data_IF_081004694853
#
_entry.id   IF_081004694853
#
_cell.length_a   1.000
_cell.length_b   1.000
_cell.length_c   1.000
_cell.angle_alpha   90.00
_cell.angle_beta   90.00
_cell.angle_gamma   90.00
#
_symmetry.space_group_name_H-M   'P 1'
#
loop_
_entity.id
_entity.type
_entity.pdbx_description
1 polymer ?
#
# COMPACT_ATOMS: atom_id res chain seq x y z
N UNK A 1 20.90 -34.95 9.39
CA UNK A 1 20.56 -33.75 9.03
C UNK A 1 20.87 -33.22 7.81
N UNK A 2 20.06 -32.55 7.33
CA UNK A 2 19.94 -31.86 5.59
C UNK A 2 20.73 -30.72 5.53
N UNK A 3 22.06 -30.86 4.65
CA UNK A 3 22.92 -29.44 4.06
C UNK A 3 22.26 -27.98 4.55
N UNK A 4 21.11 -27.94 3.95
CA UNK A 4 20.07 -26.69 3.83
C UNK A 4 19.53 -26.07 5.11
N UNK A 5 19.44 -27.33 6.26
CA UNK A 5 18.72 -26.96 7.72
C UNK A 5 20.39 -26.49 8.29
N UNK A 6 21.42 -26.82 8.41
CA UNK A 6 22.34 -26.61 8.87
C UNK A 6 22.91 -25.21 8.53
N UNK A 7 22.41 -24.56 7.42
CA UNK A 7 22.33 -23.15 6.94
C UNK A 7 21.93 -22.47 7.14
N UNK A 8 20.22 -23.05 7.62
CA UNK A 8 19.14 -22.28 8.17
C UNK A 8 19.45 -21.74 9.41
N UNK A 9 19.85 -22.84 10.07
CA UNK A 9 19.87 -22.74 11.37
C UNK A 9 21.32 -21.63 11.91
N UNK A 10 22.34 -21.88 11.16
CA UNK A 10 23.30 -20.74 11.53
C UNK A 10 22.79 -19.43 10.74
N UNK A 11 22.05 -19.16 9.69
CA UNK A 11 21.86 -18.03 9.50
C UNK A 11 20.81 -17.60 10.60
N UNK A 12 19.74 -17.97 11.32
CA UNK A 12 19.03 -17.61 12.36
C UNK A 12 20.01 -17.15 13.64
N UNK A 13 20.90 -17.83 13.71
CA UNK A 13 22.24 -18.14 14.67
C UNK A 13 22.30 -16.86 15.00
N UNK A 14 23.13 -16.40 13.45
CA UNK A 14 24.08 -15.15 13.29
C UNK A 14 22.81 -13.63 13.41
N UNK A 15 21.77 -13.72 12.51
CA UNK A 15 20.28 -13.04 12.92
C UNK A 15 20.44 -12.71 14.51
N UNK A 16 20.38 -14.03 15.51
CA UNK A 16 19.92 -13.62 16.66
C UNK A 16 20.76 -13.10 17.36
N UNK A 17 21.93 -13.39 16.94
CA UNK A 17 23.12 -12.93 17.98
C UNK A 17 23.74 -11.64 17.26
N UNK A 18 23.10 -10.96 16.20
CA UNK A 18 23.67 -9.60 15.76
C UNK A 18 22.51 -9.01 16.43
N UNK A 19 21.42 -9.68 16.74
CA UNK A 19 20.22 -8.62 17.44
C UNK A 19 20.30 -8.32 19.37
N UNK A 20 20.85 -9.38 19.67
CA UNK A 20 21.38 -9.20 20.57
C UNK A 20 22.16 -7.96 21.55
N UNK A 21 23.06 -7.61 20.07
CA UNK A 21 24.29 -6.66 20.25
C UNK A 21 23.63 -5.23 19.67
N UNK A 22 22.56 -4.68 19.29
CA UNK A 22 22.01 -3.79 19.61
C UNK A 22 21.11 -3.12 20.41
N UNK A 23 21.92 -2.11 21.00
CA UNK A 23 21.49 -1.08 21.88
C UNK A 23 20.11 -0.08 21.51
N UNK A 24 19.48 -0.25 22.21
CA UNK A 24 18.56 1.55 21.90
C UNK A 24 18.84 2.65 20.78
N UNK A 25 19.87 2.72 21.61
CA UNK A 25 20.72 3.90 21.00
C UNK A 25 21.57 3.69 19.50
N UNK A 26 21.83 2.44 19.37
CA UNK A 26 22.48 1.77 17.85
C UNK A 26 21.75 1.83 17.14
N UNK A 27 20.16 1.37 17.38
CA UNK A 27 19.39 1.34 16.17
C UNK A 27 18.99 2.01 15.85
N UNK A 28 18.21 3.24 17.06
CA UNK A 28 17.79 4.40 16.55
C UNK A 28 18.89 5.56 15.40
N UNK A 29 19.91 5.27 15.14
CA UNK A 29 21.14 5.78 14.94
C UNK A 29 20.91 5.57 13.84
N UNK A 30 20.35 4.08 13.32
CA UNK A 30 20.69 3.30 12.08
C UNK A 30 19.83 4.34 11.22
N UNK A 31 20.06 4.27 10.00
CA UNK A 31 19.10 4.58 8.75
C UNK A 31 17.67 4.12 8.85
N UNK A 32 17.78 2.91 9.19
CA UNK A 32 16.29 2.46 9.44
C UNK A 32 15.49 2.64 10.79
N UNK A 33 16.25 2.85 12.22
CA UNK A 33 15.90 2.96 13.20
C UNK A 33 15.22 4.81 12.88
N UNK A 34 16.47 5.39 12.33
CA UNK A 34 15.40 7.08 12.00
C UNK A 34 14.47 6.89 11.17
N UNK A 35 14.33 5.83 10.13
CA UNK A 35 12.85 5.69 9.48
C UNK A 35 11.84 5.53 10.18
N UNK A 36 11.97 4.76 11.67
CA UNK A 36 10.90 3.91 11.97
C UNK A 36 10.53 5.10 13.21
N UNK A 37 11.46 5.89 13.68
CA UNK A 37 11.01 7.25 14.56
C UNK A 37 10.72 8.37 13.76
N UNK A 38 10.52 8.81 12.28
CA UNK A 38 10.07 9.49 11.81
C UNK A 38 8.84 8.90 11.43
N UNK A 39 8.46 8.02 11.07
CA UNK A 39 7.12 7.63 10.67
C UNK A 39 5.98 7.56 11.74
N UNK A 40 7.11 7.14 13.16
CA UNK A 40 6.12 7.45 14.64
C UNK A 40 5.71 8.15 15.15
N UNK A 41 6.89 9.61 14.55
CA UNK A 41 6.30 11.41 14.74
C UNK A 41 5.18 11.31 13.56
N UNK A 42 5.19 10.90 12.00
CA UNK A 42 4.13 11.42 11.50
C UNK A 42 3.05 10.24 12.02
N UNK A 43 3.06 9.59 12.44
CA UNK A 43 1.54 9.19 13.21
C UNK A 43 1.24 9.68 14.40
N UNK A 44 1.99 10.72 15.03
CA UNK A 44 1.66 11.24 16.11
C UNK A 44 1.37 12.51 15.95
N UNK A 45 1.98 12.95 14.85
CA UNK A 45 1.02 14.63 14.46
C UNK A 45 -0.14 14.43 13.23
N UNK A 46 0.00 13.61 12.57
CA UNK A 46 -1.34 13.15 11.73
C UNK A 46 -1.99 12.00 11.31
N UNK A 47 -2.41 11.29 12.63
CA UNK A 47 -2.86 9.35 12.23
C UNK A 47 -3.86 9.48 10.89
N UNK A 48 -4.87 10.46 10.83
CA UNK A 48 -5.57 10.24 9.52
C UNK A 48 -4.57 9.95 8.19
N UNK A 49 -3.75 11.45 8.19
CA UNK A 49 -2.87 11.37 6.73
C UNK A 49 -1.75 10.01 7.01
N UNK A 50 -1.55 9.83 8.00
CA UNK A 50 -0.61 8.17 8.45
C UNK A 50 -1.24 7.42 7.01
N UNK A 51 -2.42 7.09 7.72
CA UNK A 51 -3.22 5.89 7.37
C UNK A 51 -3.20 6.06 5.76
N UNK A 52 -3.62 7.46 5.70
CA UNK A 52 -4.41 7.55 4.57
C UNK A 52 -3.15 7.81 3.32
N UNK A 53 -1.76 7.66 3.32
CA UNK A 53 -0.76 7.65 2.85
C UNK A 53 -0.82 5.93 2.74
N UNK A 54 -0.83 5.76 3.54
CA UNK A 54 -0.62 3.96 3.45
C UNK A 54 -1.53 3.17 2.70
N UNK A 55 -2.88 3.57 2.67
CA UNK A 55 -3.66 3.07 2.13
C UNK A 55 -3.75 3.68 0.63
N UNK A 56 -3.30 4.75 0.05
CA UNK A 56 -2.88 4.97 -1.25
C UNK A 56 -1.72 4.16 -1.28
N UNK A 57 -0.47 3.81 -0.77
CA UNK A 57 0.11 2.38 -0.92
C UNK A 57 -0.40 1.84 -1.87
N UNK A 58 -1.78 0.81 -0.88
CA UNK A 58 -1.92 -0.54 -0.92
C UNK A 58 -3.04 -0.48 -2.20
N UNK A 59 -3.46 0.67 -2.47
CA UNK A 59 -4.36 0.67 -3.80
C UNK A 59 -3.82 0.35 -4.94
N UNK A 60 -4.33 -0.26 -6.16
CA UNK A 60 -3.74 -0.54 -7.08
C UNK A 60 -5.13 -0.09 -7.87
N UNK A 61 -5.20 1.53 -8.94
CA UNK A 61 -5.98 1.06 -10.00
C UNK A 61 -5.34 1.17 -11.49
N UNK A 62 -4.24 0.70 -11.68
CA UNK A 62 -3.65 0.48 -12.86
C UNK A 62 -4.48 -0.93 -13.70
N UNK A 63 -4.28 -0.55 -15.18
CA UNK A 63 -5.17 -1.43 -16.10
C UNK A 63 -4.94 -3.30 -15.65
N UNK A 64 -6.19 -3.96 -16.05
CA UNK A 64 -5.83 -5.23 -16.05
C UNK A 64 -4.76 -5.62 -17.65
N UNK A 65 -4.18 -6.35 -17.05
CA UNK A 65 -3.40 -6.56 -18.60
C UNK A 65 -4.57 -6.88 -19.86
N UNK A 66 -3.79 -6.33 -21.00
CA UNK A 66 -4.37 -6.87 -22.06
C UNK A 66 -5.01 -8.32 -22.29
N UNK A 67 -4.02 -9.76 -22.04
CA UNK A 67 -4.08 -10.90 -21.76
C UNK A 67 -4.75 -11.10 -20.71
N UNK A 68 -5.59 -10.86 -20.54
CA UNK A 68 -6.10 -11.27 -18.63
C UNK A 68 -7.77 -10.63 -18.51
N UNK A 69 -7.89 -11.81 -17.73
CA UNK A 69 -9.60 -10.65 -17.21
C UNK A 69 -9.45 -10.54 -15.81
N UNK A 70 -8.23 -10.57 -14.80
CA UNK A 70 -8.51 -10.26 -13.90
C UNK A 70 -7.16 -10.11 -12.81
N UNK A 71 -6.98 -9.54 -11.90
CA UNK A 71 -6.09 -9.27 -10.95
C UNK A 71 -6.43 -9.46 -9.59
N UNK A 72 -5.89 -10.66 -8.76
CA UNK A 72 -5.98 -10.41 -7.34
C UNK A 72 -4.37 -9.68 -6.76
N UNK A 73 -4.44 -8.82 -6.18
CA UNK A 73 -3.25 -8.00 -5.31
C UNK A 73 -3.02 -8.03 -4.01
N UNK A 74 -1.91 -8.57 -3.34
CA UNK A 74 -1.77 -7.81 -1.95
C UNK A 74 -0.64 -7.18 -1.50
N UNK A 75 -0.63 -6.59 -0.22
CA UNK A 75 0.31 -5.41 -0.37
C UNK A 75 1.52 -6.22 0.46
N UNK A 76 2.87 -6.34 1.05
CA UNK A 76 3.51 -6.73 1.38
C UNK A 76 4.11 -5.64 2.18
N UNK A 77 4.76 -4.64 1.74
CA UNK A 77 5.12 -3.15 2.06
C UNK A 77 4.31 -2.02 1.74
N UNK A 78 4.53 -0.80 2.39
CA UNK A 78 4.85 -0.50 3.66
C UNK A 78 3.88 -1.68 4.65
N UNK A 79 2.22 -1.53 3.99
CA UNK A 79 1.07 -1.99 4.54
C UNK A 79 1.55 -3.28 5.62
N UNK A 80 1.87 -4.32 5.49
CA UNK A 80 2.05 -5.94 5.93
C UNK A 80 3.19 -5.82 6.88
N UNK A 81 3.78 -4.39 7.20
CA UNK A 81 5.04 -4.28 7.70
C UNK A 81 4.84 -3.38 9.37
N UNK A 82 4.61 -3.76 10.33
CA UNK A 82 5.20 -5.44 10.90
C UNK A 82 3.96 -6.68 11.41
N UNK A 83 3.23 -6.99 10.00
CA UNK A 83 2.21 -7.86 9.68
C UNK A 83 1.13 -7.22 10.77
N UNK A 84 0.64 -5.94 10.10
CA UNK A 84 -0.20 -5.64 11.24
C UNK A 84 -1.92 -5.04 10.14
N UNK A 85 -1.51 -4.66 9.05
CA UNK A 85 -2.45 -4.51 7.96
C UNK A 85 -2.69 -5.49 6.77
N UNK A 86 -3.44 -5.98 6.45
CA UNK A 86 -3.62 -6.83 5.39
C UNK A 86 -4.70 -6.04 4.57
N UNK A 87 -4.20 -6.43 2.92
CA UNK A 87 -4.98 -5.62 2.40
C UNK A 87 -5.14 -6.38 0.71
N UNK A 88 -6.25 -6.62 0.01
CA UNK A 88 -6.89 -7.43 -1.09
C UNK A 88 -7.15 -6.44 -2.17
N UNK A 89 -6.57 -6.41 -3.19
CA UNK A 89 -7.03 -5.49 -4.22
C UNK A 89 -7.61 -6.70 -5.00
N UNK A 90 -8.50 -5.85 -6.40
CA UNK A 90 -9.42 -7.13 -6.94
C UNK A 90 -9.31 -6.63 -7.82
N UNK A 91 -9.05 -6.33 -9.08
CA UNK A 91 -9.28 -5.94 -10.51
C UNK A 91 -10.27 -6.69 -11.40
N UNK A 92 -10.88 -6.70 -12.20
CA UNK A 92 -11.56 -7.55 -13.20
C UNK A 92 -12.05 -6.49 -14.14
N UNK A 93 -11.68 -7.13 -15.80
CA UNK A 93 -11.81 -6.21 -16.83
C UNK A 93 -13.43 -6.73 -17.06
N UNK A 94 -14.21 -5.31 -17.35
CA UNK A 94 -15.60 -5.74 -17.99
C UNK A 94 -15.57 -5.70 -19.54
N UNK A 95 -14.72 -5.09 -20.24
CA UNK A 95 -15.27 -5.22 -21.58
C UNK A 95 -13.32 -4.41 -22.11
N UNK A 96 -13.32 -5.76 -23.00
CA UNK A 96 -11.93 -5.74 -23.81
C UNK A 96 -12.15 -4.33 -24.96
N UNK A 97 -10.62 -3.60 -25.43
CA UNK A 97 -10.70 -2.34 -26.10
C UNK A 97 -11.41 -3.16 -27.39
N UNK A 98 -12.03 -2.60 -28.12
CA UNK A 98 -12.27 -2.06 -29.27
C UNK A 98 -11.71 -1.15 -30.19
N UNK A 99 -12.24 -1.13 -31.63
CA UNK A 99 -11.57 0.18 -32.18
C UNK A 99 -11.88 1.64 -31.66
N UNK A 100 -13.10 1.63 -31.21
CA UNK A 100 -13.51 3.19 -30.84
C UNK A 100 -13.72 3.11 -29.34
N UNK A 101 -14.40 1.74 -28.42
CA UNK A 101 -14.23 1.67 -27.12
C UNK A 101 -13.10 1.38 -26.53
N UNK A 102 -12.71 2.22 -25.24
CA UNK A 102 -11.74 1.71 -24.56
C UNK A 102 -12.52 0.77 -24.03
N UNK A 103 -10.87 -0.44 -22.87
CA UNK A 103 -11.38 -1.24 -22.25
C UNK A 103 -11.86 -1.05 -20.80
N UNK A 104 -12.82 -1.57 -20.63
CA UNK A 104 -12.92 -0.93 -19.21
C UNK A 104 -12.59 -2.01 -18.06
N UNK A 105 -12.19 -1.36 -16.95
CA UNK A 105 -11.96 -2.39 -15.59
C UNK A 105 -12.71 -1.79 -14.48
N UNK A 106 -13.18 -2.64 -13.43
CA UNK A 106 -13.77 -2.55 -12.41
C UNK A 106 -12.69 -2.72 -10.90
N UNK A 107 -12.20 -1.74 -10.62
CA UNK A 107 -11.13 -1.73 -9.40
C UNK A 107 -11.67 -1.75 -8.03
N UNK A 108 -11.33 -2.72 -6.94
CA UNK A 108 -11.93 -2.09 -5.76
C UNK A 108 -10.66 -3.27 -4.63
N UNK A 109 -10.68 -2.47 -3.20
CA UNK A 109 -9.29 -2.61 -2.42
C UNK A 109 -10.64 -2.68 -1.16
N UNK A 110 -10.04 -4.01 -0.13
CA UNK A 110 -10.43 -3.45 0.71
C UNK A 110 -9.32 -4.08 2.21
N UNK A 111 -8.89 -3.47 3.25
CA UNK A 111 -7.83 -3.57 3.84
C UNK A 111 -8.60 -3.60 5.40
N UNK A 112 -7.65 -4.54 5.94
CA UNK A 112 -7.97 -4.50 7.67
C UNK A 112 -7.09 -5.08 8.78
N UNK A 113 -6.87 -3.93 9.87
CA UNK A 113 -5.70 -4.29 10.62
C UNK A 113 -5.64 -5.03 11.68
N UNK A 114 -5.11 -6.13 11.18
CA UNK A 114 -4.95 -7.61 11.82
C UNK A 114 -4.75 -6.94 13.38
N UNK A 115 -3.26 -6.84 14.32
CA UNK A 115 -2.82 -6.27 15.46
C UNK A 115 -4.79 -5.60 15.83
N UNK A 116 -5.12 -4.98 15.54
CA UNK A 116 -6.28 -4.65 16.27
C UNK A 116 -7.47 -5.90 17.00
N UNK A 117 -7.29 -7.06 16.57
CA UNK A 117 -8.00 -8.11 17.16
C UNK A 117 -7.18 -8.70 18.50
N UNK A 118 -6.09 -8.13 18.78
CA UNK A 118 -5.19 -8.72 19.59
C UNK A 118 -5.46 -7.63 20.94
N UNK A 119 -6.02 -6.31 20.97
CA UNK A 119 -6.04 -4.98 21.28
C UNK A 119 -7.76 -5.29 21.97
N UNK A 120 -6.93 -5.22 23.45
CA UNK A 120 -8.58 -5.06 24.44
C UNK A 120 -8.93 -3.17 24.46
N UNK A 121 -9.63 -2.96 24.47
CA UNK A 121 -10.31 -2.00 24.77
C UNK A 121 -11.79 -1.73 25.62
N UNK A 122 -11.85 -0.55 25.59
CA UNK A 122 -13.03 -0.28 26.54
C UNK A 122 -14.44 -0.06 25.23
N UNK A 123 -13.34 -0.13 23.98
CA UNK A 123 -14.77 0.19 23.04
C UNK A 123 -14.29 -1.09 22.38
N UNK A 124 -14.85 -2.07 21.17
CA UNK A 124 -14.49 -2.70 19.99
C UNK A 124 -13.77 -1.87 18.98
N UNK A 125 -12.24 -2.21 18.82
CA UNK A 125 -11.85 -1.61 18.06
C UNK A 125 -12.00 -2.02 16.34
N UNK A 126 -12.26 -0.77 15.54
CA UNK A 126 -12.26 -1.09 14.08
C UNK A 126 -11.25 -0.14 13.19
N UNK A 127 -11.35 -0.59 12.41
CA UNK A 127 -10.38 -0.51 11.39
C UNK A 127 -11.67 -0.21 9.62
N UNK A 128 -11.81 0.02 9.17
CA UNK A 128 -12.01 0.45 7.66
C UNK A 128 -11.59 0.95 6.85
N UNK A 129 -11.20 0.27 5.57
CA UNK A 129 -10.10 0.73 4.90
C UNK A 129 -10.54 0.13 3.38
N UNK A 130 -10.90 0.90 2.38
CA UNK A 130 -11.63 0.50 1.42
C UNK A 130 -11.60 1.46 0.13
N UNK A 131 -11.36 1.24 -0.78
CA UNK A 131 -12.00 1.47 -2.19
C UNK A 131 -12.39 0.71 -3.21
N UNK A 132 -13.22 1.70 -4.37
CA UNK A 132 -13.39 1.12 -5.33
C UNK A 132 -13.37 2.22 -6.43
N UNK A 133 -13.60 1.55 -8.09
CA UNK A 133 -13.59 2.70 -9.05
C UNK A 133 -13.41 1.85 -10.23
N UNK A 134 -14.01 2.70 -11.60
CA UNK A 134 -13.32 2.63 -12.84
C UNK A 134 -12.23 2.78 -13.38
N UNK A 135 -11.36 2.25 -14.58
CA UNK A 135 -10.29 2.30 -15.08
C UNK A 135 -10.90 2.14 -16.36
N UNK A 136 -10.58 3.18 -17.36
CA UNK A 136 -10.64 3.39 -18.68
C UNK A 136 -9.44 3.18 -19.47
N UNK A 137 -9.31 2.26 -20.34
CA UNK A 137 -8.00 1.87 -20.91
C UNK A 137 -7.82 2.02 -22.60
N UNK A 138 -7.11 2.90 -23.07
CA UNK A 138 -6.80 2.88 -25.00
C UNK A 138 -5.47 2.15 -25.08
N UNK A 139 -5.20 2.02 -26.18
CA UNK A 139 -3.90 1.68 -26.67
C UNK A 139 -3.45 2.98 -27.41
N UNK A 140 -2.57 3.57 -26.88
CA UNK A 140 -1.26 4.50 -27.83
C UNK A 140 -0.97 4.22 -28.88
N UNK A 141 -0.01 2.84 -28.40
CA UNK A 141 1.32 2.27 -29.39
C UNK A 141 0.37 0.56 -28.94
N UNK A 142 1.27 -0.05 -29.54
CA UNK A 142 1.09 -2.11 -29.48
C UNK A 142 1.58 -2.04 -27.83
N UNK A 143 2.97 -1.29 -27.69
CA UNK A 143 3.56 -1.03 -26.20
C UNK A 143 3.16 -0.06 -25.53
N UNK A 144 2.43 0.90 -25.81
CA UNK A 144 1.83 1.73 -24.90
C UNK A 144 0.11 2.16 -25.12
N UNK A 145 0.01 1.88 -23.42
CA UNK A 145 -1.31 1.87 -23.33
C UNK A 145 -1.56 3.38 -22.21
N UNK A 146 -2.54 4.17 -22.30
CA UNK A 146 -3.13 5.40 -21.91
C UNK A 146 -4.33 4.99 -20.87
N UNK A 147 -4.52 4.97 -19.84
CA UNK A 147 -5.35 4.66 -18.73
C UNK A 147 -5.67 6.25 -17.81
N UNK A 148 -7.24 6.20 -17.38
CA UNK A 148 -7.36 7.04 -16.83
C UNK A 148 -8.71 6.47 -15.68
N UNK A 149 -9.64 7.08 -15.02
CA UNK A 149 -10.32 6.86 -14.39
C UNK A 149 -10.78 7.95 -13.06
N UNK A 150 -11.71 6.97 -12.46
CA UNK A 150 -12.64 7.95 -11.25
C UNK A 150 -12.60 6.68 -9.87
N UNK A 151 -12.00 7.11 -8.82
CA UNK A 151 -12.17 6.42 -7.57
C UNK A 151 -12.83 7.18 -6.35
N UNK A 152 -13.08 6.21 -5.41
CA UNK A 152 -13.61 6.93 -4.26
C UNK A 152 -12.38 5.82 -2.95
N UNK A 153 -12.10 6.77 -2.20
CA UNK A 153 -11.19 6.11 -1.40
C UNK A 153 -11.33 6.32 0.36
N UNK A 154 -11.28 5.23 0.76
CA UNK A 154 -12.02 5.79 2.56
C UNK A 154 -10.86 4.79 3.45
N UNK A 155 -10.26 5.15 4.27
CA UNK A 155 -9.65 4.76 5.47
C UNK A 155 -10.37 5.18 6.88
N UNK A 156 -10.65 4.53 7.83
CA UNK A 156 -11.03 4.72 9.46
C UNK A 156 -10.94 4.49 10.39
N UNK A 157 -10.10 4.88 11.70
CA UNK A 157 -10.36 3.96 12.83
C UNK A 157 -11.14 4.53 14.18
N UNK A 158 -11.40 3.68 14.52
CA UNK A 158 -12.19 4.16 15.73
C UNK A 158 -11.38 2.87 16.76
N UNK A 159 -11.02 3.72 18.05
CA UNK A 159 -10.04 2.97 18.68
C UNK A 159 -10.59 3.46 20.57
N UNK A 160 -10.33 3.08 21.15
CA UNK A 160 -10.55 3.66 22.75
C UNK A 160 -9.76 1.83 23.96
N UNK A 161 -8.61 2.87 23.73
CA UNK A 161 -8.26 1.55 24.91
C UNK A 161 -8.46 1.79 26.23
N UNK A 162 -8.51 0.91 26.68
CA UNK A 162 -8.83 0.85 28.04
C UNK A 162 -7.68 1.74 29.63
N UNK A 163 -8.07 2.24 30.18
CA UNK A 163 -7.21 2.94 31.37
C UNK A 163 -5.66 2.12 31.24
N UNK A 164 -5.79 0.94 31.56
CA UNK A 164 -4.78 0.09 31.38
C UNK A 164 -3.82 -0.18 30.51
N UNK A 165 -4.40 0.07 28.89
CA UNK A 165 -3.79 -0.08 27.93
C UNK A 165 -3.20 1.22 27.19
N UNK A 166 -3.72 2.00 27.82
CA UNK A 166 -3.03 3.24 27.39
C UNK A 166 -1.78 3.24 26.64
N UNK A 167 -1.23 4.01 25.76
CA UNK A 167 0.17 4.37 25.28
C UNK A 167 0.83 5.28 26.17
N UNK A 168 1.41 5.02 26.43
CA UNK A 168 2.20 6.11 27.43
C UNK A 168 3.58 6.08 26.51
N UNK A 169 3.95 7.11 25.71
CA UNK A 169 5.41 7.94 24.88
C UNK A 169 5.87 9.17 25.63
N UNK A 170 6.85 8.55 26.68
CA UNK A 170 7.27 9.96 27.41
C UNK A 170 5.68 10.84 28.39
N UNK A 171 5.53 11.88 27.84
CA UNK A 171 4.45 13.04 28.01
C UNK A 171 3.13 12.80 27.56
N UNK A 172 3.27 11.76 26.42
CA UNK A 172 2.39 11.83 25.40
C UNK A 172 1.68 10.46 25.55
N UNK A 173 0.32 10.79 25.69
CA UNK A 173 -0.96 9.38 26.30
C UNK A 173 -1.78 9.46 24.95
N UNK A 174 -1.61 8.08 24.38
CA UNK A 174 -2.67 7.97 23.39
C UNK A 174 -4.03 6.81 23.88
N UNK A 175 -4.97 7.66 24.72
CA UNK A 175 -6.21 6.98 24.64
C UNK A 175 -7.33 6.63 23.33
N UNK A 176 -7.43 7.41 22.86
CA UNK A 176 -8.11 7.16 21.97
C UNK A 176 -7.94 7.27 20.46
N UNK A 177 -7.80 6.83 19.32
CA UNK A 177 -7.45 7.42 18.28
C UNK A 177 -9.09 7.09 17.18
N UNK A 178 -9.25 7.59 16.82
CA UNK A 178 -10.75 8.15 16.35
C UNK A 178 -10.51 9.20 15.04
N UNK A 179 -10.38 8.31 13.83
CA UNK A 179 -10.50 9.62 12.41
C UNK A 179 -11.04 8.88 11.11
N UNK A 180 -11.66 9.60 10.21
CA UNK A 180 -11.99 8.88 8.91
C UNK A 180 -11.64 10.40 7.72
N UNK A 181 -10.58 9.09 6.98
CA UNK A 181 -10.36 9.97 5.84
C UNK A 181 -10.91 9.25 4.78
N UNK A 182 -11.74 10.38 3.67
CA UNK A 182 -11.87 9.69 2.38
C UNK A 182 -11.74 10.96 1.60
N UNK A 183 -11.95 10.52 0.27
CA UNK A 183 -11.36 11.07 -1.18
C UNK A 183 -12.03 10.73 -2.43
N UNK A 184 -12.86 11.32 -3.25
CA UNK A 184 -12.77 11.06 -4.53
C UNK A 184 -10.92 11.38 -5.37
N UNK A 185 -10.89 10.86 -5.95
CA UNK A 185 -9.73 10.70 -7.36
C UNK A 185 -10.11 10.74 -8.44
N UNK A 186 -9.72 11.83 -9.16
CA UNK A 186 -9.71 11.47 -10.41
C UNK A 186 -7.77 11.09 -11.12
N UNK A 187 -7.74 10.23 -11.83
CA UNK A 187 -6.51 9.84 -12.02
C UNK A 187 -5.93 9.36 -13.65
N UNK A 188 -5.19 9.69 -13.86
CA UNK A 188 -4.45 9.04 -15.33
C UNK A 188 -3.18 8.62 -15.23
N UNK A 189 -2.96 8.23 -15.96
CA UNK A 189 -1.55 6.90 -16.46
C UNK A 189 -1.36 6.27 -17.75
N UNK A 190 0.03 6.13 -17.62
CA UNK A 190 0.13 5.16 -18.99
C UNK A 190 0.97 4.02 -18.42
N UNK A 191 0.94 2.71 -19.19
CA UNK A 191 1.47 1.48 -18.77
C UNK A 191 2.12 1.28 -20.20
N UNK A 192 3.62 0.69 -19.98
CA UNK A 192 4.19 0.69 -21.09
C UNK A 192 4.75 -1.02 -21.19
N UNK A 193 4.74 -1.51 -22.11
CA UNK A 193 5.03 -3.34 -22.34
C UNK A 193 5.59 -3.56 -23.63
N UNK A 194 6.99 -3.73 -23.88
CA UNK A 194 7.72 -3.88 -25.22
C UNK A 194 7.62 -5.00 -25.58
N UNK A 195 7.12 -5.91 -24.98
CA UNK A 195 6.83 -7.82 -25.13
C UNK A 195 5.82 -8.30 -24.45
N UNK A 196 4.74 -8.53 -25.05
CA UNK A 196 3.13 -8.83 -24.29
C UNK A 196 4.01 -10.66 -23.96
N UNK A 197 4.75 -11.10 -24.32
CA UNK A 197 5.17 -12.57 -23.76
C UNK A 197 6.17 -12.43 -22.42
N UNK A 198 6.80 -11.07 -22.60
CA UNK A 198 7.54 -10.91 -20.96
C UNK A 198 6.41 -10.11 -19.82
N UNK A 199 6.39 -10.79 -19.21
CA UNK A 199 5.34 -10.05 -17.93
C UNK A 199 6.08 -8.83 -17.30
N UNK A 200 6.68 -7.70 -17.98
CA UNK A 200 7.56 -6.90 -17.45
C UNK A 200 6.45 -5.39 -17.76
N UNK A 201 5.79 -4.70 -16.81
CA UNK A 201 4.71 -3.91 -17.65
C UNK A 201 5.65 -2.81 -16.66
N UNK A 202 5.74 -1.81 -16.93
CA UNK A 202 6.34 -0.48 -16.50
C UNK A 202 4.75 0.24 -16.53
N UNK A 203 4.23 0.95 -14.97
CA UNK A 203 3.68 2.16 -14.92
C UNK A 203 3.21 3.14 -14.26
N UNK A 204 2.87 4.28 -14.65
CA UNK A 204 3.34 5.30 -14.57
C UNK A 204 1.97 6.33 -13.87
N UNK A 205 1.51 6.32 -13.21
CA UNK A 205 0.35 6.88 -12.77
C UNK A 205 0.23 8.55 -11.90
N UNK A 206 -0.69 9.29 -12.03
CA UNK A 206 -0.53 10.62 -10.74
C UNK A 206 -2.67 10.34 -10.99
N UNK A 207 -2.59 11.09 -9.81
CA UNK A 207 -3.65 11.51 -9.47
C UNK A 207 -4.21 12.44 -8.42
N UNK A 208 -5.60 13.11 -8.48
CA UNK A 208 -5.85 14.42 -7.83
C UNK A 208 -7.42 14.18 -6.58
N UNK A 209 -7.14 13.91 -5.88
CA UNK A 209 -8.36 14.15 -4.61
C UNK A 209 -9.02 15.49 -4.33
N UNK A 210 -10.11 15.54 -4.45
CA UNK A 210 -11.11 17.15 -4.44
C UNK A 210 -11.03 17.20 -3.04
N UNK A 211 -11.25 16.20 -2.07
CA UNK A 211 -11.31 16.36 -0.83
C UNK A 211 -10.50 17.19 -0.13
N UNK A 212 -9.30 16.02 -0.34
CA UNK A 212 -8.07 16.65 0.73
C UNK A 212 -7.32 17.40 -0.28
N UNK A 213 -7.82 17.51 -1.34
CA UNK A 213 -6.56 18.56 -2.09
C UNK A 213 -5.47 18.03 -2.55
N UNK A 214 -5.39 16.55 -2.60
CA UNK A 214 -3.80 15.86 -2.77
C UNK A 214 -3.85 15.46 -4.11
N UNK A 215 -2.20 15.37 -3.86
CA UNK A 215 -1.85 14.73 -5.43
C UNK A 215 -1.35 13.78 -5.73
N UNK A 216 -1.64 12.58 -5.99
CA UNK A 216 -0.64 10.91 -5.36
C UNK A 216 0.01 10.82 -7.34
N UNK A 217 1.17 10.69 -6.98
CA UNK A 217 1.98 10.57 -8.45
C UNK A 217 2.36 8.63 -7.82
N UNK A 218 2.82 8.12 -8.94
CA UNK A 218 2.96 6.34 -8.63
C UNK A 218 3.15 5.60 -9.65
N UNK A 219 4.98 4.95 -9.76
CA UNK A 219 5.88 4.89 -10.21
C UNK A 219 5.76 3.26 -9.85
N UNK A 220 5.41 2.23 -10.83
CA UNK A 220 5.20 0.95 -10.67
C UNK A 220 5.70 0.05 -11.93
N UNK A 221 6.72 -0.93 -11.16
CA UNK A 221 7.38 -1.91 -12.08
C UNK A 221 6.54 -3.04 -12.09
N UNK A 222 5.68 -3.77 -12.91
CA UNK A 222 4.99 -5.25 -12.58
C UNK A 222 5.62 -6.17 -13.42
N UNK A 223 6.47 -7.25 -12.54
CA UNK A 223 6.51 -7.99 -12.84
C UNK A 223 5.75 -9.74 -12.89
N UNK A 224 6.09 -10.55 -13.35
CA UNK A 224 5.00 -11.77 -13.69
C UNK A 224 4.30 -12.13 -12.09
N UNK A 225 4.79 -12.06 -11.08
CA UNK A 225 3.90 -11.82 -9.96
C UNK A 225 4.22 -11.05 -8.78
N UNK A 226 5.01 -9.78 -9.06
CA UNK A 226 5.32 -9.24 -7.85
C UNK A 226 5.28 -7.54 -8.76
N UNK A 227 4.71 -6.85 -7.80
CA UNK A 227 5.04 -5.36 -7.87
C UNK A 227 5.78 -4.76 -7.36
N UNK A 228 7.11 -3.73 -7.91
CA UNK A 228 7.96 -3.50 -7.31
C UNK A 228 7.54 -1.58 -7.28
N UNK A 229 7.38 -0.83 -6.82
CA UNK A 229 6.89 0.73 -6.90
C UNK A 229 7.23 1.55 -5.98
N UNK A 230 7.09 2.79 -6.39
CA UNK A 230 7.20 3.83 -5.18
C UNK A 230 5.97 4.92 -5.80
N UNK A 231 5.32 5.73 -4.23
CA UNK A 231 4.51 6.59 -4.32
C UNK A 231 4.77 8.23 -4.22
N UNK A 232 4.45 8.70 -4.74
CA UNK A 232 5.69 10.35 -4.32
C UNK A 232 4.06 11.27 -4.59
N UNK A 233 4.15 11.45 -2.82
CA UNK A 233 3.19 12.53 -2.79
C UNK A 233 3.99 14.05 -2.73
N UNK A 234 3.16 14.92 -3.39
CA UNK A 234 4.70 16.41 -3.57
C UNK A 234 3.74 17.56 -2.32
N UNK A 235 3.29 17.08 -1.37
CA UNK A 235 2.77 18.03 -0.32
C UNK A 235 4.28 18.57 0.33
N UNK A 236 4.64 19.88 0.34
CA UNK A 236 5.66 20.75 1.39
C UNK A 236 6.61 20.12 1.07
N UNK A 237 7.26 18.51 1.52
CA UNK A 237 8.47 18.00 0.81
C UNK A 237 7.83 16.31 0.38
N UNK A 238 8.68 16.19 -0.62
CA UNK A 238 8.53 14.82 -1.61
C UNK A 238 8.22 13.64 -0.52
N UNK A 239 7.50 13.15 -0.56
CA UNK A 239 6.86 12.21 0.23
C UNK A 239 7.21 11.02 -0.51
N UNK A 240 8.00 10.16 -0.17
CA UNK A 240 8.50 8.92 -1.53
C UNK A 240 8.06 7.61 -0.53
N UNK A 241 7.24 6.97 -1.03
CA UNK A 241 7.06 5.50 -0.44
C UNK A 241 6.94 4.45 -1.30
N UNK A 242 8.13 3.62 -0.76
CA UNK A 242 8.45 2.48 -1.46
C UNK A 242 7.03 1.44 -1.49
N UNK A 243 6.83 0.45 -2.54
CA UNK A 243 5.79 -0.79 -2.02
C UNK A 243 6.43 -2.21 -2.64
N UNK A 244 6.01 -2.86 -2.44
CA UNK A 244 5.98 -4.24 -2.57
C UNK A 244 4.79 -5.17 -2.68
N UNK A 245 3.96 -5.82 -3.73
CA UNK A 245 3.29 -6.72 -3.67
C UNK A 245 3.22 -7.62 -4.59
N UNK A 246 2.97 -8.54 -4.03
CA UNK A 246 1.99 -9.80 -4.83
C UNK A 246 1.02 -10.09 -5.59
N UNK A 247 0.97 -9.73 -7.01
CA UNK A 247 -0.47 -10.40 -7.65
C UNK A 247 -0.59 -11.89 -8.75
N UNK A 248 -2.00 -11.75 -8.43
CA UNK A 248 -2.09 -12.95 -9.32
C UNK A 248 -3.08 -12.64 -10.67
N UNK A 249 -2.62 -12.75 -12.10
CA UNK A 249 -3.49 -12.76 -13.05
C UNK A 249 -4.01 -13.64 -13.34
N UNK A 250 -5.20 -13.72 -13.89
CA UNK A 250 -6.29 -14.85 -14.22
C UNK A 250 -6.96 -14.39 -15.37
#
# INVERSE_FOLDING_TARGET
MNKKIKFLTALLFLLSYQLNSITSKDFTETAFGKELINLGLKFLDNPGDFFFNIHSNSEDFSPVPADKNGVIRFNLFPAFFPFTWANLNLKVKLFNEQEVLPQIDLAGQYGDMLALRFVSGDVEPRFSDYSVGVVFTKSATDETKLFGGVKYSNVSMNIKLSSSSALEFGEFRVDELNFKVSDVFVFTGLTHQKNINIPSILVVQMGYGFNNKKIAARIMLSKKRLDLGTDIYPEGLFVIHPFIAYHWNF
#
